data_IF_411415033542
#
_entry.id   IF_411415033542
#
_cell.length_a   1.000
_cell.length_b   1.000
_cell.length_c   1.000
_cell.angle_alpha   90.00
_cell.angle_beta   90.00
_cell.angle_gamma   90.00
#
_symmetry.space_group_name_H-M   'P 1'
#
loop_
_entity.id
_entity.type
_entity.pdbx_description
1 polymer ?
#
# COMPACT_ATOMS: atom_id res chain seq x y z
N UNK A 1 -2.56 -12.54 23.95
CA UNK A 1 -2.54 -11.37 23.85
C UNK A 1 -3.87 -10.73 22.60
N UNK A 2 -4.67 -9.93 22.90
CA UNK A 2 -6.12 -10.08 22.47
C UNK A 2 -5.90 -9.39 21.58
N UNK A 3 -6.45 -10.03 19.77
CA UNK A 3 -6.17 -9.60 18.57
C UNK A 3 -6.93 -7.92 18.41
N UNK A 4 -8.03 -8.20 19.17
CA UNK A 4 -8.47 -6.73 19.21
C UNK A 4 -8.03 -5.49 19.04
N UNK A 5 -7.03 -5.51 20.10
CA UNK A 5 -5.83 -4.45 20.30
C UNK A 5 -5.23 -3.86 19.26
N UNK A 6 -4.83 -4.69 18.19
CA UNK A 6 -3.97 -4.39 16.59
C UNK A 6 -4.19 -3.75 15.46
N UNK A 7 -3.83 -2.68 15.54
CA UNK A 7 -3.78 -2.54 13.85
C UNK A 7 -3.86 -2.40 12.72
N UNK A 8 -2.77 -3.59 12.67
CA UNK A 8 -2.76 -4.70 11.29
C UNK A 8 -4.07 -5.23 11.10
N UNK A 9 -4.78 -5.46 12.16
CA UNK A 9 -6.13 -6.38 12.24
C UNK A 9 -7.32 -5.63 11.66
N UNK A 10 -7.07 -4.09 12.51
CA UNK A 10 -8.16 -3.09 12.10
C UNK A 10 -8.17 -2.55 10.52
N UNK A 11 -6.45 -2.13 10.43
CA UNK A 11 -5.99 -2.11 8.22
C UNK A 11 -6.91 -3.67 7.68
N UNK A 12 -6.74 -4.76 7.78
CA UNK A 12 -7.36 -5.79 7.16
C UNK A 12 -8.79 -5.81 6.88
N UNK A 13 -9.01 -5.39 8.55
CA UNK A 13 -11.09 -5.73 8.62
C UNK A 13 -11.57 -4.15 7.57
N UNK A 14 -11.04 -3.15 7.70
CA UNK A 14 -11.37 -2.10 6.94
C UNK A 14 -11.53 -1.80 5.63
N UNK A 15 -10.33 -2.82 5.24
CA UNK A 15 -9.97 -2.90 3.48
C UNK A 15 -11.31 -3.91 3.06
N UNK A 16 -11.12 -4.93 3.64
CA UNK A 16 -12.55 -5.95 3.56
C UNK A 16 -13.43 -5.08 3.97
N UNK A 17 -14.17 -4.24 4.36
CA UNK A 17 -15.20 -3.57 4.78
C UNK A 17 -15.64 -2.42 3.27
N UNK A 18 -14.20 -2.03 3.14
CA UNK A 18 -14.47 -1.41 1.63
C UNK A 18 -14.81 -2.13 0.15
N UNK A 19 -13.91 -3.17 0.37
CA UNK A 19 -14.24 -4.13 -0.85
C UNK A 19 -15.29 -4.74 -0.87
N UNK A 20 -15.94 -4.95 -0.26
CA UNK A 20 -17.29 -5.94 0.44
C UNK A 20 -18.40 -4.36 -0.22
N UNK A 21 -18.54 -3.36 0.21
CA UNK A 21 -19.36 -2.23 0.40
C UNK A 21 -19.26 -1.70 -1.13
N UNK A 22 -18.09 -1.91 -1.57
CA UNK A 22 -17.73 -1.23 -2.83
C UNK A 22 -18.19 -2.28 -4.28
N UNK A 23 -18.62 -3.75 -3.91
CA UNK A 23 -18.77 -4.81 -4.94
C UNK A 23 -17.13 -5.12 -5.01
N UNK A 24 -16.16 -4.44 -4.85
CA UNK A 24 -14.98 -4.65 -5.62
C UNK A 24 -14.09 -3.91 -6.17
N UNK A 25 -15.14 -2.69 -5.71
CA UNK A 25 -14.73 -1.44 -6.58
C UNK A 25 -15.43 -0.97 -8.15
N UNK A 26 -16.25 -2.29 -8.05
CA UNK A 26 -17.24 -1.58 -9.54
C UNK A 26 -18.57 -0.95 -9.32
N UNK A 27 -19.00 -0.36 -8.30
CA UNK A 27 -19.95 0.45 -7.40
C UNK A 27 -18.76 2.06 -7.13
N UNK A 28 -18.40 2.50 -8.25
CA UNK A 28 -17.58 3.79 -8.58
C UNK A 28 -17.95 4.87 -7.99
N UNK A 29 -18.93 5.26 -7.79
CA UNK A 29 -19.72 6.29 -6.58
C UNK A 29 -19.53 6.37 -5.28
N UNK A 30 -19.12 4.43 -4.99
CA UNK A 30 -18.93 4.67 -3.38
C UNK A 30 -17.27 4.87 -3.12
N UNK A 31 -16.82 4.66 -4.20
CA UNK A 31 -15.35 4.39 -4.30
C UNK A 31 -14.60 6.33 -4.75
N UNK A 32 -15.21 7.10 -5.22
CA UNK A 32 -14.78 8.18 -5.77
C UNK A 32 -14.56 9.13 -3.86
N UNK A 33 -14.81 9.00 -3.26
CA UNK A 33 -14.78 10.19 -2.31
C UNK A 33 -13.30 9.37 -1.42
N UNK A 34 -12.71 8.31 -1.84
CA UNK A 34 -11.56 7.53 -1.42
C UNK A 34 -10.17 7.54 -2.21
N UNK A 35 -10.58 7.72 -3.47
CA UNK A 35 -9.89 7.68 -4.60
C UNK A 35 -8.86 8.72 -4.65
N UNK A 36 -7.55 8.41 -5.47
CA UNK A 36 -6.76 9.60 -5.45
C UNK A 36 -7.18 10.64 -6.15
N UNK A 37 -7.76 10.84 -7.13
CA UNK A 37 -8.30 11.37 -7.62
C UNK A 37 -9.64 11.68 -8.01
N UNK A 38 -10.14 12.93 -7.46
CA UNK A 38 -11.42 13.61 -8.03
C UNK A 38 -11.82 13.12 -9.47
N UNK A 39 -13.27 12.15 -9.57
CA UNK A 39 -13.17 12.20 -10.78
C UNK A 39 -14.99 12.45 -11.23
N UNK A 40 -15.89 12.62 -12.07
CA UNK A 40 -16.97 12.35 -12.44
C UNK A 40 -17.72 11.47 -13.47
N UNK A 41 -18.68 10.64 -13.46
CA UNK A 41 -19.21 9.65 -14.15
C UNK A 41 -19.95 10.31 -15.35
N UNK A 42 -19.64 10.53 -16.27
CA UNK A 42 -20.50 10.91 -17.40
C UNK A 42 -21.00 10.23 -18.54
N UNK A 43 -21.44 10.22 -19.46
CA UNK A 43 -22.06 9.17 -20.32
C UNK A 43 -21.08 7.66 -20.61
N UNK A 44 -21.16 7.77 -19.19
CA UNK A 44 -20.49 6.30 -18.89
C UNK A 44 -18.77 6.19 -19.40
N UNK A 45 -18.14 7.59 -18.88
CA UNK A 45 -16.88 8.00 -18.85
C UNK A 45 -16.79 8.18 -17.36
N UNK A 46 -15.35 8.03 -17.10
CA UNK A 46 -14.44 8.42 -15.70
C UNK A 46 -13.63 9.58 -16.11
N UNK A 47 -14.48 10.88 -15.78
CA UNK A 47 -13.03 11.73 -16.12
C UNK A 47 -12.53 12.80 -14.76
N UNK A 48 -11.24 12.35 -14.97
CA UNK A 48 -10.75 12.61 -13.71
C UNK A 48 -10.50 13.97 -13.70
N UNK A 49 -10.44 14.80 -12.29
CA UNK A 49 -9.61 15.98 -12.10
C UNK A 49 -7.87 15.86 -12.05
N UNK A 50 -7.60 16.85 -12.61
CA UNK A 50 -6.18 17.34 -11.62
C UNK A 50 -5.82 17.49 -10.44
N UNK A 51 -4.46 16.96 -10.33
CA UNK A 51 -4.01 17.63 -8.99
C UNK A 51 -3.74 18.54 -8.14
N UNK A 52 -4.28 19.72 -8.88
CA UNK A 52 -3.96 20.81 -8.49
C UNK A 52 -5.69 21.28 -7.90
N UNK A 53 -6.92 20.68 -8.51
CA UNK A 53 -8.82 20.76 -8.50
C UNK A 53 -8.48 19.85 -7.40
N UNK A 54 -8.34 18.74 -7.21
CA UNK A 54 -8.38 17.71 -6.09
C UNK A 54 -7.60 17.90 -4.75
N UNK A 55 -6.08 18.32 -4.77
CA UNK A 55 -5.49 18.48 -3.53
C UNK A 55 -5.18 20.07 -3.04
N UNK A 56 -5.20 21.54 -3.79
CA UNK A 56 -5.29 22.66 -3.61
C UNK A 56 -6.58 23.22 -3.39
N UNK A 57 -7.32 22.81 -4.55
CA UNK A 57 -8.19 23.77 -4.11
C UNK A 57 -9.52 23.20 -3.66
N UNK A 58 -9.91 21.73 -3.65
CA UNK A 58 -10.84 21.08 -2.89
C UNK A 58 -10.60 20.64 -1.85
N UNK A 59 -8.96 20.60 -1.74
CA UNK A 59 -8.60 20.21 -0.01
C UNK A 59 -8.60 19.01 0.49
N UNK A 60 -8.50 17.67 -0.35
CA UNK A 60 -8.49 16.95 -0.36
C UNK A 60 -7.48 15.69 0.13
N UNK A 61 -6.62 16.08 0.99
CA UNK A 61 -5.64 15.60 1.06
C UNK A 61 -5.67 14.22 1.98
N UNK A 62 -6.67 13.80 2.11
CA UNK A 62 -6.55 12.61 2.64
C UNK A 62 -6.90 11.48 1.60
N UNK A 63 -7.14 12.10 0.36
CA UNK A 63 -6.67 10.71 -1.10
C UNK A 63 -5.59 10.73 -1.43
N UNK A 64 -4.23 10.80 -0.82
CA UNK A 64 -3.02 10.53 -0.55
C UNK A 64 -2.87 9.12 -0.15
N UNK A 65 -4.06 9.18 0.79
CA UNK A 65 -3.92 7.46 1.86
C UNK A 65 -5.24 6.75 1.61
N UNK A 66 -5.91 7.36 1.38
CA UNK A 66 -7.26 6.25 1.45
C UNK A 66 -7.19 5.30 -0.04
N UNK A 67 -6.55 5.31 -1.38
CA UNK A 67 -7.03 4.54 -1.77
C UNK A 67 -6.20 3.02 -1.50
N UNK A 68 -5.09 3.08 -0.88
CA UNK A 68 -4.71 1.63 -0.38
C UNK A 68 -5.78 0.77 0.60
N UNK A 69 -7.31 0.97 0.38
CA UNK A 69 -7.98 0.33 1.23
C UNK A 69 -9.24 -0.15 -0.41
N UNK A 70 -9.14 0.52 -1.62
CA UNK A 70 -9.99 -0.35 -2.64
C UNK A 70 -8.77 -1.49 -3.01
N UNK A 71 -9.69 -2.04 -3.52
CA UNK A 71 -9.75 -3.58 -3.77
C UNK A 71 -10.71 -3.78 -5.28
N UNK A 72 -9.92 -4.29 -6.36
CA UNK A 72 -10.53 -4.68 -7.44
C UNK A 72 -11.00 -6.10 -7.63
N UNK A 73 -10.00 -6.87 -6.99
CA UNK A 73 -10.73 -8.51 -6.83
C UNK A 73 -10.36 -9.45 -5.24
N UNK A 74 -11.63 -9.70 -5.42
CA UNK A 74 -11.04 -10.99 -3.99
C UNK A 74 -9.48 -11.46 -3.84
N UNK A 75 -9.03 -12.14 -5.00
CA UNK A 75 -7.42 -12.15 -5.04
C UNK A 75 -6.70 -11.35 -4.87
N UNK A 76 -6.81 -9.90 -5.39
CA UNK A 76 -5.97 -8.77 -4.73
C UNK A 76 -6.21 -8.25 -3.25
N UNK A 77 -7.33 -9.11 -2.65
CA UNK A 77 -7.33 -8.52 -1.08
C UNK A 77 -7.04 -9.67 -0.28
N UNK A 78 -7.16 -10.54 -0.55
CA UNK A 78 -6.56 -11.88 -0.01
C UNK A 78 -5.18 -12.12 0.30
N UNK A 79 -4.55 -11.50 -0.97
CA UNK A 79 -3.15 -11.57 -0.71
C UNK A 79 -2.23 -10.23 -0.29
N UNK A 80 -2.68 -8.95 -0.17
CA UNK A 80 -2.51 -8.04 0.40
C UNK A 80 -2.47 -8.09 1.91
N UNK A 81 -3.99 -8.64 2.01
CA UNK A 81 -4.22 -9.26 3.59
C UNK A 81 -3.62 -10.29 4.48
N UNK A 82 -3.08 -11.18 3.90
CA UNK A 82 -2.29 -12.04 4.23
C UNK A 82 -0.83 -11.64 4.29
N UNK A 83 -0.39 -10.66 3.29
CA UNK A 83 0.78 -9.74 3.45
C UNK A 83 0.91 -9.20 4.53
N UNK A 84 0.12 -8.01 4.80
CA UNK A 84 -0.29 -7.43 6.11
C UNK A 84 -0.27 -7.93 7.61
N UNK A 85 -0.85 -9.33 7.58
CA UNK A 85 -0.91 -9.67 8.52
C UNK A 85 0.73 -10.69 8.89
N UNK A 86 1.29 -10.89 8.00
CA UNK A 86 2.91 -11.58 8.19
C UNK A 86 3.64 -10.42 8.56
N UNK A 87 3.91 -9.15 7.68
CA UNK A 87 5.02 -8.00 7.85
C UNK A 87 4.37 -7.10 8.75
N UNK A 88 2.89 -6.83 8.93
CA UNK A 88 2.15 -5.72 9.98
C UNK A 88 2.39 -6.40 11.25
N UNK A 89 2.25 -7.58 11.68
CA UNK A 89 1.88 -8.20 13.21
C UNK A 89 3.48 -8.40 13.37
N UNK A 90 4.46 -8.42 12.99
CA UNK A 90 5.76 -8.22 13.28
C UNK A 90 6.43 -6.94 13.41
N UNK A 91 6.33 -6.29 12.62
CA UNK A 91 6.64 -4.50 12.47
C UNK A 91 5.95 -3.51 13.95
N UNK A 92 4.61 -4.41 13.74
CA UNK A 92 3.72 -3.42 15.46
C UNK A 92 4.03 -4.45 16.59
N UNK A 93 4.39 -5.19 16.65
CA UNK A 93 5.07 -6.52 17.66
C UNK A 93 6.04 -5.98 18.45
N UNK A 94 7.41 -5.68 17.10
CA UNK A 94 8.68 -5.12 17.55
C UNK A 94 8.70 -3.76 17.50
N UNK A 95 8.27 -2.99 16.88
CA UNK A 95 8.64 -1.55 16.55
C UNK A 95 7.88 -0.65 17.40
N UNK A 96 6.50 -1.23 17.23
CA UNK A 96 5.49 -1.03 18.25
C UNK A 96 4.68 0.19 16.73
N UNK A 97 3.02 0.49 17.88
CA UNK A 97 1.77 0.90 17.10
C UNK A 97 2.37 2.24 15.86
N UNK A 98 3.28 3.25 16.21
CA UNK A 98 3.68 4.80 16.36
C UNK A 98 4.43 4.72 14.77
N UNK A 99 5.40 3.79 15.34
CA UNK A 99 6.15 3.15 13.88
C UNK A 99 5.00 2.73 13.02
N UNK A 100 4.29 1.52 12.89
CA UNK A 100 3.76 0.76 12.07
C UNK A 100 2.58 1.87 11.47
N UNK A 101 2.12 3.03 12.03
CA UNK A 101 1.01 3.44 11.33
C UNK A 101 1.87 4.45 10.54
N UNK A 102 3.16 5.16 11.28
CA UNK A 102 3.41 6.04 10.52
C UNK A 102 4.27 5.33 9.16
N UNK A 103 4.12 4.08 9.00
CA UNK A 103 5.00 3.34 7.63
C UNK A 103 3.67 3.29 7.22
N UNK A 104 2.52 2.76 7.32
CA UNK A 104 1.30 2.71 6.54
C UNK A 104 1.01 3.77 6.32
N UNK A 105 0.80 5.46 6.75
CA UNK A 105 0.85 6.64 6.12
C UNK A 105 2.00 7.11 5.06
N UNK A 106 2.61 7.14 5.33
CA UNK A 106 4.16 7.49 5.06
C UNK A 106 4.42 6.71 3.43
N UNK A 107 4.28 4.73 3.28
CA UNK A 107 4.35 4.44 2.39
C UNK A 107 3.35 4.50 1.38
N UNK A 108 2.00 4.46 1.99
CA UNK A 108 0.25 4.32 1.30
C UNK A 108 0.59 6.26 0.26
N UNK A 109 0.70 7.53 1.25
CA UNK A 109 0.80 8.10 0.33
C UNK A 109 1.90 8.28 -0.42
N UNK A 110 3.47 7.98 -0.45
CA UNK A 110 4.77 8.10 -1.74
C UNK A 110 4.24 7.20 -2.52
N UNK A 111 3.37 5.81 -2.27
CA UNK A 111 2.96 5.10 -3.50
C UNK A 111 2.02 5.69 -4.22
N UNK A 112 1.23 5.99 -3.49
CA UNK A 112 -0.01 6.42 -4.62
C UNK A 112 0.53 7.66 -5.54
N UNK A 113 1.56 8.55 -4.96
CA UNK A 113 1.53 9.97 -5.44
C UNK A 113 2.54 9.09 -6.72
N UNK A 114 3.45 8.26 -6.51
CA UNK A 114 4.19 7.74 -7.58
C UNK A 114 3.40 7.19 -9.17
N UNK A 115 2.57 6.33 -8.03
CA UNK A 115 1.51 5.94 -9.28
C UNK A 115 0.92 6.95 -10.05
N UNK A 116 0.43 7.69 -9.96
CA UNK A 116 -0.22 9.14 -10.08
C UNK A 116 0.91 9.77 -11.28
N UNK A 117 2.10 10.22 -10.56
CA UNK A 117 2.96 10.82 -11.31
C UNK A 117 4.01 9.93 -12.76
N UNK A 118 3.66 8.63 -12.53
CA UNK A 118 4.13 8.36 -13.41
C UNK A 118 3.08 7.61 -14.91
N UNK A 119 1.77 7.44 -14.30
CA UNK A 119 0.87 6.92 -15.11
C UNK A 119 -0.13 8.29 -15.12
N UNK A 120 -0.08 8.78 -14.68
CA UNK A 120 -1.28 9.68 -14.66
C UNK A 120 -2.58 9.61 -13.84
N UNK A 121 -3.73 10.41 -14.07
CA UNK A 121 -4.45 9.78 -13.54
C UNK A 121 -5.52 8.57 -14.24
N UNK A 122 -5.74 7.50 -12.88
CA UNK A 122 -6.22 6.59 -13.43
C UNK A 122 -6.92 5.75 -12.38
N UNK A 123 -7.73 4.41 -12.75
CA UNK A 123 -8.22 3.93 -11.66
C UNK A 123 -7.36 2.90 -10.56
N UNK A 124 -6.55 3.16 -9.79
CA UNK A 124 -5.72 2.04 -8.66
C UNK A 124 -6.02 1.84 -7.62
N UNK A 125 -5.77 1.37 -6.50
CA UNK A 125 -5.91 1.10 -5.43
C UNK A 125 -5.51 -0.14 -4.58
N UNK A 126 -5.20 -0.25 -3.09
CA UNK A 126 -4.92 -1.60 -2.51
C UNK A 126 -3.66 -1.36 -1.68
N UNK A 127 -3.44 -2.02 -1.26
CA UNK A 127 -3.05 -2.21 0.41
C UNK A 127 -1.20 -2.65 -0.19
N UNK A 128 -1.13 -2.96 -1.52
CA UNK A 128 0.31 -3.80 -1.94
C UNK A 128 0.94 -2.46 -1.73
N UNK A 129 0.90 -1.15 -1.91
CA UNK A 129 2.12 -0.70 -1.94
C UNK A 129 2.73 -0.37 -0.51
N UNK A 130 1.88 -0.35 0.77
CA UNK A 130 2.14 -0.50 1.42
C UNK A 130 2.88 -2.09 1.83
N UNK A 131 2.34 -3.20 1.85
CA UNK A 131 3.15 -4.35 1.78
C UNK A 131 4.59 -3.74 1.24
N UNK A 132 4.84 -3.24 -0.23
CA UNK A 132 6.09 -3.23 -0.85
C UNK A 132 6.96 -2.17 0.79
N UNK A 133 6.01 -1.27 0.64
CA UNK A 133 6.81 -0.26 1.87
C UNK A 133 7.43 -0.85 3.21
N UNK A 134 6.62 -2.15 3.70
CA UNK A 134 6.95 -2.60 5.22
C UNK A 134 8.31 -3.50 4.59
N UNK A 135 7.59 -4.06 3.21
CA UNK A 135 8.85 -4.82 2.99
C UNK A 135 10.45 -4.46 2.86
N UNK A 136 10.53 -3.02 2.24
CA UNK A 136 11.75 -2.77 1.89
C UNK A 136 12.37 -1.92 3.40
N UNK A 137 10.95 -1.07 4.53
CA UNK A 137 11.62 -1.40 5.74
C UNK A 137 12.39 -2.42 6.68
N UNK A 138 11.53 -3.64 6.76
CA UNK A 138 12.28 -5.10 6.87
C UNK A 138 13.35 -5.37 6.49
N UNK A 139 13.55 -5.12 5.43
CA UNK A 139 14.71 -5.76 4.47
C UNK A 139 15.65 -5.42 4.80
N UNK A 140 15.75 -3.43 4.75
CA UNK A 140 17.28 -2.76 5.32
C UNK A 140 17.18 -3.26 6.69
N UNK A 141 16.46 -3.22 7.99
CA UNK A 141 16.89 -3.77 8.99
C UNK A 141 17.66 -4.92 8.88
N UNK A 142 17.12 -5.97 8.10
CA UNK A 142 18.03 -7.38 7.96
C UNK A 142 19.08 -7.41 7.72
N UNK A 143 19.24 -7.11 6.05
CA UNK A 143 20.17 -6.86 5.53
C UNK A 143 21.16 -6.01 5.36
N UNK A 144 20.93 -4.66 5.64
CA UNK A 144 22.37 -3.68 5.39
C UNK A 144 22.28 -3.38 6.94
N UNK A 145 21.54 -3.27 8.14
CA UNK A 145 22.04 -3.37 9.43
C UNK A 145 22.53 -4.81 10.44
N UNK A 146 22.55 -5.59 9.59
CA UNK A 146 22.12 -6.89 9.83
C UNK A 146 21.90 -7.27 11.37
N UNK A 147 20.41 -5.90 11.63
CA UNK A 147 20.17 -6.50 12.78
C UNK A 147 18.76 -7.65 12.63
N UNK A 148 18.92 -9.02 13.27
CA UNK A 148 18.21 -9.86 13.05
C UNK A 148 16.95 -9.52 13.72
N UNK A 149 15.84 -8.83 13.26
CA UNK A 149 14.63 -8.41 14.18
C UNK A 149 13.40 -9.41 13.66
N UNK A 150 13.32 -9.00 12.37
CA UNK A 150 11.99 -9.68 12.16
C UNK A 150 12.23 -11.50 11.90
N UNK A 151 13.54 -11.55 11.38
CA UNK A 151 13.63 -12.96 11.40
C UNK A 151 13.08 -14.06 10.18
N UNK A 152 12.92 -12.78 8.93
CA UNK A 152 12.08 -13.51 7.73
C UNK A 152 12.89 -14.11 7.04
N UNK A 153 12.61 -15.32 6.35
CA UNK A 153 13.70 -16.13 5.12
C UNK A 153 14.13 -15.24 3.93
N UNK A 154 15.06 -15.11 3.84
CA UNK A 154 15.70 -14.30 2.25
C UNK A 154 14.67 -14.63 1.33
N UNK A 155 14.46 -15.57 0.92
CA UNK A 155 13.20 -16.36 0.34
C UNK A 155 11.97 -15.13 -0.03
N UNK A 156 11.36 -14.83 1.14
CA UNK A 156 10.24 -13.25 0.95
C UNK A 156 10.56 -12.30 -0.21
N UNK A 157 11.70 -11.95 0.29
CA UNK A 157 12.16 -10.53 -0.23
C UNK A 157 12.52 -10.59 -1.79
N UNK A 158 13.02 -12.33 -2.02
CA UNK A 158 13.43 -12.61 -3.35
C UNK A 158 11.95 -12.72 -4.05
N UNK A 159 11.04 -13.41 -3.60
CA UNK A 159 9.63 -13.80 -3.79
C UNK A 159 8.93 -12.35 -4.32
N UNK A 160 9.26 -11.19 -3.43
CA UNK A 160 8.34 -9.65 -3.46
C UNK A 160 9.01 -9.30 -4.52
N UNK A 161 10.37 -9.48 -4.27
CA UNK A 161 11.10 -8.59 -5.85
C UNK A 161 11.25 -9.18 -7.38
N UNK A 162 10.93 -10.57 -7.08
CA UNK A 162 11.08 -11.28 -8.80
C UNK A 162 9.19 -10.43 -9.21
N UNK A 163 8.57 -11.02 -8.38
CA UNK A 163 6.63 -10.50 -7.89
C UNK A 163 6.72 -9.37 -8.52
N UNK A 164 7.54 -7.82 -8.08
CA UNK A 164 7.48 -7.08 -8.37
C UNK A 164 7.93 -6.40 -9.78
N UNK A 165 8.91 -7.51 -10.46
CA UNK A 165 9.26 -7.95 -11.59
C UNK A 165 8.45 -8.02 -12.77
N UNK A 166 7.75 -9.10 -12.57
CA UNK A 166 6.36 -9.84 -12.95
C UNK A 166 5.32 -8.60 -13.62
N UNK A 167 5.29 -7.69 -12.28
CA UNK A 167 4.21 -7.00 -12.68
C UNK A 167 4.31 -6.07 -13.73
N UNK A 168 5.68 -5.42 -13.80
CA UNK A 168 5.66 -4.57 -14.83
C UNK A 168 5.73 -5.59 -16.38
N UNK A 169 5.69 -6.92 -16.51
CA UNK A 169 5.57 -7.56 -17.48
C UNK A 169 4.08 -7.61 -18.06
N UNK A 170 2.92 -7.49 -17.09
CA UNK A 170 1.73 -7.35 -17.25
C UNK A 170 0.78 -9.06 -17.17
N UNK A 171 1.41 -10.08 -16.67
CA UNK A 171 1.50 -11.16 -16.70
C UNK A 171 0.67 -11.60 -15.85
N UNK A 172 0.55 -10.96 -14.16
CA UNK A 172 -0.41 -10.97 -13.63
C UNK A 172 -1.70 -11.16 -13.21
N UNK A 173 -2.12 -9.84 -14.53
CA UNK A 173 -3.21 -9.41 -14.99
C UNK A 173 -4.25 -10.68 -15.30
N UNK A 174 -3.27 -11.70 -16.13
CA UNK A 174 -3.77 -12.78 -16.56
C UNK A 174 -4.18 -13.75 -15.80
N UNK A 175 -3.52 -13.70 -14.36
CA UNK A 175 -3.92 -14.50 -13.03
C UNK A 175 -4.56 -14.26 -12.25
N UNK A 176 -5.46 -12.97 -13.05
CA UNK A 176 -6.77 -12.59 -12.17
C UNK A 176 -6.45 -11.71 -10.70
N UNK A 177 -5.33 -10.80 -11.09
CA UNK A 177 -5.01 -10.03 -10.28
C UNK A 177 -5.44 -8.54 -10.40
N UNK A 178 -5.53 -8.40 -11.53
CA UNK A 178 -6.83 -7.41 -12.16
C UNK A 178 -5.27 -6.32 -12.49
N UNK A 179 -5.00 -4.95 -13.13
CA UNK A 179 -4.18 -4.40 -13.45
C UNK A 179 -3.79 -3.50 -12.33
N UNK A 180 -2.52 -3.94 -12.77
CA UNK A 180 -1.18 -3.64 -11.23
C UNK A 180 -0.75 -2.62 -11.30
N UNK A 181 -0.98 -1.07 -10.39
CA UNK A 181 -0.36 -0.65 -9.85
C UNK A 181 1.28 -0.36 -9.78
N UNK A 182 2.20 -0.77 -10.62
CA UNK A 182 3.69 -1.16 -10.71
C UNK A 182 4.39 -0.19 -10.06
N UNK A 183 3.98 1.26 -10.64
CA UNK A 183 4.85 2.55 -9.72
C UNK A 183 4.45 2.54 -8.22
N UNK A 184 3.28 2.51 -8.10
CA UNK A 184 2.87 2.41 -6.70
C UNK A 184 3.50 1.30 -5.74
N UNK A 185 4.32 0.35 -6.19
CA UNK A 185 5.40 -0.89 -5.40
C UNK A 185 5.90 -0.63 -5.49
N UNK A 186 6.61 0.29 -6.68
CA UNK A 186 8.17 0.93 -6.36
C UNK A 186 7.59 2.05 -5.30
N UNK A 187 7.09 3.08 -5.65
CA UNK A 187 6.72 3.95 -4.53
C UNK A 187 6.69 3.32 -3.02
N UNK A 188 6.24 2.40 -2.76
CA UNK A 188 6.07 1.76 -1.66
C UNK A 188 7.21 1.22 -0.99
N UNK A 189 7.93 0.91 -1.87
CA UNK A 189 9.61 0.00 -1.93
C UNK A 189 10.63 1.24 -1.17
N UNK A 190 10.62 1.96 -2.41
CA UNK A 190 11.71 3.03 -1.76
C UNK A 190 11.22 3.89 -0.44
N UNK A 191 10.41 4.01 -0.33
CA UNK A 191 9.62 5.02 0.69
C UNK A 191 10.02 3.58 2.03
N UNK A 192 9.73 2.69 2.20
CA UNK A 192 9.91 2.06 2.89
C UNK A 192 11.57 1.73 3.26
N UNK A 193 12.15 1.45 2.17
CA UNK A 193 13.73 1.77 2.25
C UNK A 193 14.25 2.71 3.13
N UNK A 194 13.87 3.68 2.51
CA UNK A 194 14.13 5.12 3.11
C UNK A 194 13.59 5.22 4.85
N UNK A 195 13.04 4.60 5.25
CA UNK A 195 12.04 4.83 6.58
C UNK A 195 13.10 3.61 7.62
N UNK A 196 13.55 2.54 6.74
CA UNK A 196 14.10 1.39 7.51
C UNK A 196 15.84 2.10 7.78
N UNK A 197 16.16 2.93 7.11
CA UNK A 197 17.23 4.09 7.35
C UNK A 197 17.27 4.95 8.53
N UNK A 198 16.44 5.41 7.97
CA UNK A 198 15.97 6.79 9.00
C UNK A 198 15.74 5.74 10.49
N UNK A 199 14.58 5.33 10.84
CA UNK A 199 14.80 4.23 11.88
C UNK A 199 15.68 3.78 12.99
N UNK A 200 16.61 2.69 11.64
CA UNK A 200 17.58 2.43 12.36
C UNK A 200 18.74 2.83 12.87
N UNK A 201 18.81 4.14 12.17
CA UNK A 201 20.10 4.92 12.55
C UNK A 201 19.81 5.74 13.84
N UNK A 202 18.53 5.56 14.04
CA UNK A 202 17.80 6.50 15.32
C UNK A 202 17.97 5.81 16.38
N UNK A 203 17.73 4.20 16.46
CA UNK A 203 18.17 2.91 17.30
C UNK A 203 19.46 2.36 17.67
N UNK A 204 20.78 3.26 16.56
CA UNK A 204 22.01 2.92 17.24
C UNK A 204 22.42 3.79 17.97
N UNK A 205 21.87 5.12 18.56
CA UNK A 205 22.13 6.19 19.16
C UNK A 205 21.45 5.95 20.35
N UNK A 206 20.75 4.94 21.18
CA UNK A 206 20.17 4.59 21.95
C UNK A 206 20.74 3.32 22.47
#
# INVERSE_FOLDING_TARGET
MQLSNKIFVWLIAFACLVSFYSSFGSKLNLIEPIFFNKFLISFNQIQFYDFQTTYLISNEWWRLVTPMFIHFSSTHLIFNSLWIYILGREIEQLDGKIIFIFLILFTSASSNYLQYFFSGPSLFGGLSGVVYGLLGYCFVSETFLRINKFSFPPAIYIFMFVWLLIGFTGFLDLLGFGKIANFAHLGGLLSGILSGYIFSMYNKKT
#
